data_IF_588621360218
#
_entry.id   IF_588621360218
#
_cell.length_a   1.000
_cell.length_b   1.000
_cell.length_c   1.000
_cell.angle_alpha   90.00
_cell.angle_beta   90.00
_cell.angle_gamma   90.00
#
_symmetry.space_group_name_H-M   'P 1'
#
loop_
_entity.id
_entity.type
_entity.pdbx_description
1 polymer ?
#
# COMPACT_ATOMS: atom_id res chain seq x y z
N UNK A 1 -3.28 -7.74 -5.94
CA UNK A 1 -1.92 -6.99 -4.84
C UNK A 1 -0.70 -7.08 -5.11
N UNK A 2 -0.19 -6.31 -4.56
CA UNK A 2 1.19 -6.16 -4.40
C UNK A 2 1.93 -6.39 -3.48
N UNK A 3 2.60 -7.08 -2.87
CA UNK A 3 3.89 -7.53 -2.18
C UNK A 3 4.31 -6.74 -2.00
N UNK A 4 5.40 -6.76 -0.28
CA UNK A 4 6.32 -5.71 0.41
C UNK A 4 7.13 -5.49 -0.44
N UNK A 5 7.58 -6.56 -1.08
CA UNK A 5 9.09 -6.61 -1.90
C UNK A 5 8.88 -5.74 -3.10
N UNK A 6 7.50 -6.24 -4.17
CA UNK A 6 7.44 -5.57 -5.28
C UNK A 6 6.97 -3.91 -4.63
N UNK A 7 6.56 -3.23 -3.95
CA UNK A 7 6.03 -2.23 -3.37
C UNK A 7 7.96 -1.36 -3.16
N UNK A 8 8.27 -2.12 -2.35
CA UNK A 8 9.82 -1.70 -2.24
C UNK A 8 10.64 -1.68 -3.52
N UNK A 9 10.52 -2.44 -4.26
CA UNK A 9 11.35 -2.33 -5.25
C UNK A 9 10.83 -1.65 -6.30
N UNK A 10 9.30 -1.26 -6.56
CA UNK A 10 9.44 -0.11 -7.48
C UNK A 10 9.24 1.06 -6.84
N UNK A 11 9.10 1.47 -5.60
CA UNK A 11 9.44 2.82 -5.11
C UNK A 11 10.99 3.16 -4.67
N UNK A 12 11.66 2.16 -4.51
CA UNK A 12 13.23 2.93 -4.02
C UNK A 12 14.43 2.27 -5.06
N UNK A 13 14.00 0.96 -5.63
CA UNK A 13 14.41 0.44 -6.94
C UNK A 13 15.63 -0.21 -6.06
N UNK A 14 15.20 -1.21 -5.04
CA UNK A 14 16.20 -1.78 -4.09
C UNK A 14 15.29 -3.43 -3.37
N UNK A 15 15.56 -4.38 -3.02
CA UNK A 15 15.05 -5.48 -2.56
C UNK A 15 14.95 -5.07 -1.01
N UNK A 16 13.61 -5.78 -0.26
CA UNK A 16 13.79 -5.50 0.97
C UNK A 16 15.05 -6.79 1.83
N UNK A 17 15.28 -6.07 3.15
CA UNK A 17 15.97 -6.86 4.05
C UNK A 17 14.78 -7.88 4.90
N UNK A 18 15.00 -8.53 5.97
CA UNK A 18 14.33 -9.76 6.14
C UNK A 18 13.58 -9.09 7.40
N UNK A 19 13.65 -7.32 7.67
CA UNK A 19 13.05 -7.15 8.78
C UNK A 19 12.41 -5.67 8.48
N UNK A 20 12.56 -5.51 7.28
CA UNK A 20 12.30 -3.93 6.10
C UNK A 20 10.54 -3.36 6.74
N UNK A 21 10.26 -2.82 7.52
CA UNK A 21 8.93 -2.23 7.59
C UNK A 21 8.96 -0.59 7.11
N UNK A 22 9.69 -0.42 5.95
CA UNK A 22 9.69 0.90 5.58
C UNK A 22 8.41 1.02 5.25
N UNK A 23 7.83 0.34 4.17
CA UNK A 23 6.45 -0.11 3.18
C UNK A 23 5.27 -0.12 4.19
N UNK A 24 5.48 -0.83 5.61
CA UNK A 24 4.26 -0.55 6.05
C UNK A 24 3.94 0.40 7.12
N UNK A 25 5.48 1.38 7.41
CA UNK A 25 5.29 3.30 7.39
C UNK A 25 4.75 3.72 6.51
N UNK A 26 5.07 3.67 5.44
CA UNK A 26 4.70 4.97 4.24
C UNK A 26 3.30 4.38 3.67
N UNK A 27 2.75 3.08 4.13
CA UNK A 27 1.15 3.29 3.93
C UNK A 27 1.02 3.48 5.00
N UNK A 28 1.20 3.07 6.42
CA UNK A 28 0.45 3.88 7.71
C UNK A 28 0.55 5.84 7.41
N UNK A 29 1.49 6.36 6.93
CA UNK A 29 1.26 7.80 6.91
C UNK A 29 0.51 7.83 5.26
N UNK A 30 0.28 7.37 4.74
CA UNK A 30 -0.34 7.11 3.41
C UNK A 30 -1.56 7.25 3.82
N UNK A 31 -2.28 6.44 4.63
CA UNK A 31 -3.93 6.38 5.33
C UNK A 31 -3.97 7.59 5.65
N UNK A 32 -2.90 8.16 6.51
CA UNK A 32 -3.38 9.10 7.23
C UNK A 32 -3.93 10.18 6.85
N UNK A 33 -2.90 10.84 5.69
CA UNK A 33 -2.62 11.60 4.76
C UNK A 33 -4.33 11.27 4.13
N UNK A 34 -4.99 10.65 3.62
CA UNK A 34 -5.81 10.34 2.79
C UNK A 34 -7.30 10.55 4.01
N UNK A 35 -7.23 10.59 5.52
CA UNK A 35 -8.09 10.37 5.83
C UNK A 35 -8.32 11.89 6.34
N UNK A 36 -6.86 12.65 6.68
CA UNK A 36 -6.31 13.92 7.06
C UNK A 36 -7.70 15.04 5.42
N UNK A 37 -7.35 14.46 4.51
CA UNK A 37 -8.03 14.84 3.27
C UNK A 37 -9.69 14.88 3.20
N UNK A 38 -10.26 14.01 3.84
CA UNK A 38 -11.54 13.86 3.85
C UNK A 38 -11.51 12.81 3.28
N UNK A 39 -10.89 11.79 2.34
CA UNK A 39 -11.25 11.03 1.58
C UNK A 39 -11.12 9.67 2.41
N UNK A 40 -12.15 8.67 1.79
CA UNK A 40 -12.72 7.39 2.22
C UNK A 40 -11.35 6.54 1.68
N UNK A 41 -10.53 7.18 0.53
CA UNK A 41 -9.12 6.56 0.18
C UNK A 41 -8.41 5.69 1.34
N UNK A 42 -8.24 6.25 2.96
CA UNK A 42 -7.85 5.73 3.65
C UNK A 42 -8.13 4.19 4.05
N UNK A 43 -9.89 4.11 3.99
CA UNK A 43 -10.23 2.32 3.66
C UNK A 43 -9.84 1.78 2.50
N UNK A 44 -9.34 2.57 0.87
CA UNK A 44 -9.56 1.57 -0.38
C UNK A 44 -7.93 0.85 0.19
N UNK A 45 -6.88 1.15 0.71
CA UNK A 45 -5.65 0.41 1.37
C UNK A 45 -6.18 -0.60 2.00
N UNK A 46 -6.57 -1.86 1.81
CA UNK A 46 -6.53 -2.94 2.75
C UNK A 46 -4.81 -3.85 2.79
N UNK A 47 -4.67 -4.32 4.19
CA UNK A 47 -3.61 -5.36 4.28
C UNK A 47 -4.14 -6.46 4.03
N UNK A 48 -2.95 -7.11 3.59
CA UNK A 48 -3.16 -8.66 3.48
C UNK A 48 -2.16 -9.17 4.40
N UNK A 49 -2.62 -10.04 5.18
CA UNK A 49 -1.45 -10.36 6.12
C UNK A 49 -0.60 -11.48 5.84
N UNK A 50 0.97 -11.30 5.86
CA UNK A 50 1.88 -12.10 5.33
C UNK A 50 2.10 -11.82 3.82
N UNK A 51 1.27 -11.35 2.90
CA UNK A 51 0.92 -11.10 1.80
C UNK A 51 1.68 -10.00 0.91
N UNK A 52 1.06 -8.76 1.67
CA UNK A 52 0.86 -7.24 0.77
C UNK A 52 -0.11 -6.68 1.54
N UNK A 53 -0.44 -5.39 0.18
CA UNK A 53 -1.45 -4.86 -0.35
C UNK A 53 -1.91 -4.63 -0.89
N UNK A 54 -3.45 -4.11 -1.00
CA UNK A 54 -4.49 -4.25 -1.99
C UNK A 54 -5.40 -3.28 -2.08
N UNK A 55 -5.13 -2.63 -3.48
CA UNK A 55 -5.97 -1.74 -3.51
C UNK A 55 -7.43 -2.01 -3.81
N UNK A 56 -8.13 -1.34 -2.69
CA UNK A 56 -9.95 -2.04 -2.69
C UNK A 56 -11.07 -0.59 -3.24
N UNK A 57 -10.34 -0.09 -3.99
CA UNK A 57 -10.76 0.79 -4.86
C UNK A 57 -12.55 0.53 -5.80
N UNK A 58 -13.27 0.99 -6.12
CA UNK A 58 -14.67 0.60 -6.68
C UNK A 58 -13.35 0.68 -8.33
N UNK A 59 -13.71 -0.53 -8.81
CA UNK A 59 -13.35 -0.36 -10.24
C UNK A 59 -14.51 -0.81 -11.30
N UNK A 60 -14.03 -0.23 -12.36
CA UNK A 60 -14.61 -0.21 -13.90
C UNK A 60 -13.96 -1.07 -14.88
N UNK A 61 -14.44 -1.99 -15.98
CA UNK A 61 -13.91 -2.59 -16.51
C UNK A 61 -13.70 -1.57 -17.33
N UNK A 62 -12.15 -1.36 -18.22
CA UNK A 62 -12.06 -0.82 -19.50
C UNK A 62 -12.47 -0.88 -20.65
N UNK A 63 -13.15 -0.25 -21.34
CA UNK A 63 -13.96 -0.91 -22.99
C UNK A 63 -12.85 -1.82 -23.47
#
# INVERSE_FOLDING_TARGET
MLSRDQLLDWTRGRTADDFDRTIDVQVSRLRHKLDVAGSTASALIKTVRNAGYILAAPVRAAP
#
